data_IF_006550133322
#
_entry.id   IF_006550133322
#
_cell.length_a   1.000
_cell.length_b   1.000
_cell.length_c   1.000
_cell.angle_alpha   90.00
_cell.angle_beta   90.00
_cell.angle_gamma   90.00
#
_symmetry.space_group_name_H-M   'P 1'
#
loop_
_entity.id
_entity.type
_entity.pdbx_description
1 polymer ?
#
# COMPACT_ATOMS: atom_id res chain seq x y z
N UNK A 1 2.53 5.79 -20.98
CA UNK A 1 2.07 4.93 -19.85
C UNK A 1 1.66 6.03 -18.63
N UNK A 2 0.60 6.12 -19.02
CA UNK A 2 -0.05 6.81 -16.91
C UNK A 2 -0.75 5.54 -16.52
N UNK A 3 0.57 4.99 -15.24
CA UNK A 3 -0.29 4.19 -14.20
C UNK A 3 -1.31 4.17 -13.73
N UNK A 4 -2.39 3.13 -14.46
CA UNK A 4 -3.84 3.07 -14.38
C UNK A 4 -4.06 3.31 -12.67
N UNK A 5 -3.33 3.28 -11.86
CA UNK A 5 -3.48 3.38 -10.26
C UNK A 5 -2.17 4.37 -9.51
N UNK A 6 -2.54 5.58 -8.75
CA UNK A 6 -1.35 6.41 -8.67
C UNK A 6 -1.48 5.73 -7.44
N UNK A 7 -1.05 4.70 -6.79
CA UNK A 7 -0.32 4.96 -5.23
C UNK A 7 0.57 6.25 -5.16
N UNK A 8 0.09 7.01 -4.49
CA UNK A 8 0.86 8.39 -4.27
C UNK A 8 1.65 7.77 -2.22
N UNK A 9 2.38 8.34 -2.32
CA UNK A 9 3.37 8.29 -1.11
C UNK A 9 2.34 7.99 -0.15
N UNK A 10 1.32 8.88 0.11
CA UNK A 10 -0.15 8.66 1.63
C UNK A 10 -0.78 7.56 1.66
N UNK A 11 -1.37 7.12 0.54
CA UNK A 11 -1.74 5.55 0.20
C UNK A 11 -0.96 4.49 0.40
N UNK A 12 0.34 4.37 0.17
CA UNK A 12 1.50 3.99 0.39
C UNK A 12 1.52 3.26 2.05
N UNK A 13 1.45 5.16 2.59
CA UNK A 13 1.19 4.77 4.33
C UNK A 13 0.04 3.78 5.14
N UNK A 14 -0.99 4.12 4.80
CA UNK A 14 -2.66 3.55 4.68
C UNK A 14 -2.25 2.13 4.32
N UNK A 15 -1.51 1.87 3.30
CA UNK A 15 -1.56 0.08 2.85
C UNK A 15 -0.49 -0.59 3.71
N UNK A 16 0.33 0.41 4.37
CA UNK A 16 1.61 -0.09 5.61
C UNK A 16 0.44 0.10 6.77
N UNK A 17 -0.26 0.51 6.69
CA UNK A 17 -0.69 0.38 8.13
C UNK A 17 -2.11 -0.26 8.38
N UNK A 18 -2.63 -0.44 6.85
CA UNK A 18 -3.84 -2.01 6.91
C UNK A 18 -3.31 -3.07 6.70
N UNK A 19 -2.03 -3.31 6.16
CA UNK A 19 -1.39 -4.43 6.25
C UNK A 19 -0.98 -5.10 7.61
N UNK A 20 0.10 -3.96 8.10
CA UNK A 20 1.38 -4.44 9.04
C UNK A 20 0.34 -3.99 10.50
N UNK A 21 -0.76 -3.24 10.49
CA UNK A 21 -1.00 -3.27 11.87
C UNK A 21 -2.61 -3.65 11.74
N UNK A 22 -3.21 -3.19 11.39
CA UNK A 22 -4.74 -4.21 11.19
C UNK A 22 -4.72 -5.40 10.46
N UNK A 23 -3.03 -6.04 10.52
CA UNK A 23 -3.53 -7.34 9.82
C UNK A 23 -4.82 -7.61 8.46
N UNK A 24 -4.72 -6.58 7.75
CA UNK A 24 -5.35 -7.13 6.32
C UNK A 24 -4.42 -7.61 5.68
N UNK A 25 -5.27 -8.75 5.03
CA UNK A 25 -5.49 -9.27 3.83
C UNK A 25 -4.48 -8.46 2.49
N UNK A 26 -3.28 -8.66 2.05
CA UNK A 26 -2.54 -7.82 0.88
C UNK A 26 -3.64 -7.33 0.04
N UNK A 27 -4.83 -9.15 -0.48
CA UNK A 27 -5.77 -8.84 -1.53
C UNK A 27 -7.32 -7.79 -1.00
N UNK A 28 -7.08 -8.00 0.19
CA UNK A 28 -8.28 -6.64 0.97
C UNK A 28 -7.85 -5.58 0.99
N UNK A 29 -6.59 -4.92 1.08
CA UNK A 29 -6.02 -4.12 0.67
C UNK A 29 -5.79 -3.59 -0.60
N UNK A 30 -5.53 -3.93 -1.52
CA UNK A 30 -5.44 -4.27 -3.00
C UNK A 30 -6.48 -3.62 -3.51
N UNK A 31 -7.93 -4.30 -2.92
CA UNK A 31 -9.18 -4.13 -3.59
C UNK A 31 -9.66 -2.90 -2.60
N UNK A 32 -9.54 -2.60 -1.64
CA UNK A 32 -9.89 -1.02 -0.67
C UNK A 32 -9.63 -0.17 -1.34
N UNK A 33 -7.96 0.29 -1.49
CA UNK A 33 -7.56 1.38 -1.81
C UNK A 33 -7.31 1.16 -3.72
N UNK A 34 -7.89 0.36 -4.29
CA UNK A 34 -8.15 0.22 -5.76
C UNK A 34 -6.90 0.13 -6.02
N UNK A 35 -5.55 -0.54 -5.41
CA UNK A 35 -4.34 -0.43 -6.21
C UNK A 35 -4.02 -2.26 -6.70
N UNK A 36 -3.24 -1.59 -7.46
CA UNK A 36 -3.00 -3.39 -8.15
C UNK A 36 -1.95 -4.41 -6.84
N UNK A 37 -2.31 -5.77 -6.64
CA UNK A 37 -1.69 -6.43 -5.92
C UNK A 37 -0.45 -6.70 -5.81
N UNK A 38 -0.09 -6.38 -7.08
CA UNK A 38 1.73 -6.55 -6.92
C UNK A 38 2.41 -5.22 -6.57
N UNK A 39 1.73 -4.12 -6.52
CA UNK A 39 2.05 -3.12 -5.98
C UNK A 39 2.24 -2.91 -4.41
N UNK A 40 0.97 -3.36 -4.00
CA UNK A 40 0.77 -3.38 -2.47
C UNK A 40 1.79 -4.34 -1.85
N UNK A 41 2.23 -5.52 -2.75
CA UNK A 41 3.32 -6.66 -2.28
C UNK A 41 4.55 -5.86 -2.01
N UNK A 42 4.86 -5.16 -3.04
CA UNK A 42 6.25 -4.05 -3.14
C UNK A 42 6.46 -3.28 -2.30
N UNK A 43 5.31 -2.39 -1.72
CA UNK A 43 5.39 -1.67 -0.56
C UNK A 43 5.31 -2.28 0.40
N UNK A 44 4.89 -3.63 0.92
CA UNK A 44 4.74 -4.05 2.04
C UNK A 44 6.27 -4.72 2.33
N UNK A 45 6.60 -5.05 1.48
CA UNK A 45 8.43 -5.38 1.07
C UNK A 45 9.62 -4.25 0.62
N UNK A 46 8.92 -2.95 1.29
CA UNK A 46 9.76 -1.56 1.53
C UNK A 46 10.65 -1.60 -0.33
N UNK A 47 9.95 -2.18 -1.17
CA UNK A 47 10.56 -2.36 -2.14
C UNK A 47 10.19 -0.81 -3.45
N UNK A 48 8.64 -0.03 -2.88
CA UNK A 48 8.19 0.85 -3.36
C UNK A 48 7.84 2.07 -2.32
N UNK A 49 8.03 3.09 -2.88
CA UNK A 49 7.38 4.31 -1.87
C UNK A 49 8.49 3.93 -0.77
N UNK A 50 9.62 4.34 -0.80
CA UNK A 50 11.12 4.81 0.34
C UNK A 50 10.48 5.80 1.02
N UNK A 51 10.65 5.37 2.27
CA UNK A 51 10.49 6.47 3.26
C UNK A 51 8.75 6.53 4.31
N UNK A 52 7.71 5.47 3.02
CA UNK A 52 6.42 5.20 3.52
C UNK A 52 6.85 4.34 4.75
N UNK A 53 5.77 4.62 5.79
CA UNK A 53 5.60 3.48 7.04
C UNK A 53 4.26 4.18 7.56
N UNK A 54 4.08 2.73 8.28
CA UNK A 54 2.76 2.87 8.91
C UNK A 54 2.52 3.86 9.42
N UNK A 55 0.67 4.36 9.72
CA UNK A 55 0.22 5.99 9.97
C UNK A 55 0.30 5.48 11.33
N UNK A 56 0.33 6.38 12.80
CA UNK A 56 0.04 6.27 13.32
C UNK A 56 -1.32 7.17 13.81
N UNK A 57 -2.37 6.63 13.65
CA UNK A 57 -3.90 7.49 13.72
C UNK A 57 -3.82 8.54 13.32
#
# INVERSE_FOLDING_TARGET
>A
MIPEFPCDHLTACHILHAVLVLEWSQSKASHYFCVNGGTVSKIVRGLSHHGASPLPF
#
